data_IF_679093143568
#
_entry.id   IF_679093143568
#
_cell.length_a   1.000
_cell.length_b   1.000
_cell.length_c   1.000
_cell.angle_alpha   90.00
_cell.angle_beta   90.00
_cell.angle_gamma   90.00
#
_symmetry.space_group_name_H-M   'P 1'
#
loop_
_entity.id
_entity.type
_entity.pdbx_description
1 polymer ?
#
# COMPACT_ATOMS: atom_id res chain seq x y z
N UNK A 1 -69.50 5.48 -10.50
CA UNK A 1 -68.94 5.44 -9.53
C UNK A 1 -66.91 5.77 -9.87
N UNK A 2 -67.03 6.91 -9.05
CA UNK A 2 -65.22 7.88 -9.18
C UNK A 2 -64.63 7.13 -8.89
N UNK A 3 -63.63 6.50 -9.14
CA UNK A 3 -62.27 6.02 -8.53
C UNK A 3 -61.59 6.95 -7.90
N UNK A 4 -61.26 6.73 -6.47
CA UNK A 4 -60.87 7.64 -5.45
C UNK A 4 -59.43 8.03 -5.71
N UNK A 5 -59.37 8.57 -6.25
CA UNK A 5 -57.62 9.12 -6.33
C UNK A 5 -56.52 9.32 -5.44
N UNK A 6 -57.23 9.37 -3.90
CA UNK A 6 -56.80 10.06 -2.86
C UNK A 6 -55.73 9.71 -2.33
N UNK A 7 -55.86 7.98 -3.00
CA UNK A 7 -54.06 7.27 -2.38
C UNK A 7 -53.28 7.57 -3.32
N UNK A 8 -53.65 7.71 -4.80
CA UNK A 8 -52.88 7.73 -6.08
C UNK A 8 -51.87 9.04 -5.78
N UNK A 9 -52.56 10.10 -5.34
CA UNK A 9 -52.46 11.62 -5.26
C UNK A 9 -51.75 11.88 -3.96
N UNK A 10 -51.66 11.02 -2.84
CA UNK A 10 -50.61 11.04 -1.55
C UNK A 10 -49.72 10.44 -1.72
N UNK A 11 -49.64 8.93 -2.88
CA UNK A 11 -48.70 8.61 -3.07
C UNK A 11 -47.69 9.65 -3.97
N UNK A 12 -47.84 9.74 -5.26
CA UNK A 12 -47.49 11.11 -6.07
C UNK A 12 -46.89 12.12 -5.72
N UNK A 13 -47.56 12.67 -4.47
CA UNK A 13 -47.25 13.66 -3.93
C UNK A 13 -45.86 13.41 -2.69
N UNK A 14 -46.11 12.07 -2.13
CA UNK A 14 -44.62 12.03 -1.30
C UNK A 14 -43.98 11.33 -2.60
N UNK A 15 -43.70 11.15 -3.51
CA UNK A 15 -42.72 10.38 -4.37
C UNK A 15 -42.11 11.87 -5.19
N UNK A 16 -42.84 13.64 -5.16
CA UNK A 16 -42.97 14.74 -5.28
C UNK A 16 -41.81 15.15 -4.17
N UNK A 17 -42.04 15.06 -2.64
CA UNK A 17 -41.48 15.30 -1.44
C UNK A 17 -39.91 14.77 -1.42
N UNK A 18 -39.42 13.76 -1.96
CA UNK A 18 -38.47 13.60 -2.06
C UNK A 18 -37.80 14.26 -2.72
N UNK A 19 -36.79 14.18 -1.78
CA UNK A 19 -35.50 15.46 -2.47
C UNK A 19 -34.48 14.64 -2.89
N UNK A 20 -34.35 14.50 -4.16
CA UNK A 20 -33.29 13.76 -5.24
C UNK A 20 -32.10 14.26 -5.09
N UNK A 21 -32.16 15.54 -5.12
CA UNK A 21 -30.92 16.49 -5.37
C UNK A 21 -30.26 16.17 -4.38
N UNK A 22 -30.49 16.29 -2.81
CA UNK A 22 -29.76 16.46 -1.87
C UNK A 22 -29.42 14.50 -1.64
N UNK A 23 -30.11 13.75 -1.77
CA UNK A 23 -30.22 12.42 -1.47
C UNK A 23 -28.92 11.84 -2.71
N UNK A 24 -29.14 12.50 -3.99
CA UNK A 24 -27.59 11.82 -5.14
C UNK A 24 -27.22 12.93 -4.85
N UNK A 25 -27.02 14.16 -4.66
CA UNK A 25 -25.81 15.25 -4.85
C UNK A 25 -24.88 15.09 -3.23
N UNK A 26 -25.70 14.65 -2.09
CA UNK A 26 -24.81 14.48 -0.73
C UNK A 26 -23.85 13.28 -1.20
N UNK A 27 -24.23 12.23 -1.79
CA UNK A 27 -23.06 11.23 -1.50
C UNK A 27 -21.96 11.44 -2.93
N UNK A 28 -22.35 12.35 -4.38
CA UNK A 28 -21.83 12.35 -4.83
C UNK A 28 -20.06 13.51 -4.73
N UNK A 29 -20.90 14.53 -3.51
CA UNK A 29 -20.21 15.87 -3.04
C UNK A 29 -19.01 15.03 -1.99
N UNK A 30 -19.71 14.18 -1.47
CA UNK A 30 -18.61 13.10 -0.37
C UNK A 30 -17.86 12.80 -1.15
N UNK A 31 -17.57 11.81 -2.81
CA UNK A 31 -16.69 11.43 -2.98
C UNK A 31 -15.76 12.04 -3.53
N UNK A 32 -16.32 13.48 -4.18
CA UNK A 32 -15.68 14.53 -4.74
C UNK A 32 -14.39 14.80 -4.01
N UNK A 33 -14.99 15.13 -2.63
CA UNK A 33 -14.20 15.50 -1.28
C UNK A 33 -13.16 14.45 -0.84
N UNK A 34 -13.73 12.93 -1.09
CA UNK A 34 -12.76 12.09 -0.63
C UNK A 34 -11.73 11.53 -1.65
N UNK A 35 -11.78 11.58 -3.41
CA UNK A 35 -11.00 11.92 -4.14
C UNK A 35 -10.13 12.90 -3.77
N UNK A 36 -10.37 14.08 -3.42
CA UNK A 36 -9.37 15.58 -3.18
C UNK A 36 -8.64 15.15 -2.30
N UNK A 37 -9.13 14.52 -0.95
CA UNK A 37 -8.33 14.12 0.19
C UNK A 37 -7.33 13.30 -0.25
N UNK A 38 -7.87 12.35 -0.30
CA UNK A 38 -6.92 10.77 -1.49
C UNK A 38 -5.52 11.31 -2.36
N UNK A 39 -5.94 12.29 -3.09
CA UNK A 39 -5.09 12.52 -3.73
C UNK A 39 -3.87 13.90 -3.30
N UNK A 40 -4.65 14.62 -2.32
CA UNK A 40 -3.89 15.27 -1.41
C UNK A 40 -2.46 14.54 -0.63
N UNK A 41 -3.24 13.78 -0.03
CA UNK A 41 -2.43 12.13 0.94
C UNK A 41 -1.37 11.63 -0.27
N UNK A 42 -2.08 11.26 -1.35
CA UNK A 42 -0.57 10.79 -2.03
C UNK A 42 0.17 11.72 -2.39
N UNK A 43 -0.34 12.87 -2.63
CA UNK A 43 1.27 14.47 -2.54
C UNK A 43 1.59 14.30 -1.90
N UNK A 44 0.96 14.42 -0.45
CA UNK A 44 1.74 14.44 0.87
C UNK A 44 2.60 13.54 0.87
N UNK A 45 2.37 12.25 0.87
CA UNK A 45 3.46 11.10 0.92
C UNK A 45 4.38 11.15 0.18
N UNK A 46 4.36 11.64 -1.35
CA UNK A 46 5.66 11.79 -1.93
C UNK A 46 6.24 13.10 -2.11
N UNK A 47 5.64 14.01 -1.38
CA UNK A 47 6.75 15.36 -0.97
C UNK A 47 7.45 15.09 0.47
N UNK A 48 7.28 14.33 1.07
CA UNK A 48 7.92 13.82 2.72
C UNK A 48 8.37 12.67 2.21
N UNK A 49 8.03 11.78 1.72
CA UNK A 49 8.82 10.31 1.63
C UNK A 49 9.76 10.49 0.09
N UNK A 50 9.30 10.53 -0.35
CA UNK A 50 9.84 10.74 -1.96
C UNK A 50 10.93 12.18 -2.36
N UNK A 51 10.50 13.17 -1.38
CA UNK A 51 11.55 14.28 -2.11
C UNK A 51 12.16 14.59 -0.42
N UNK A 52 13.58 15.01 -1.04
CA UNK A 52 14.66 15.52 -0.29
C UNK A 52 14.51 17.01 -0.53
N UNK A 53 14.75 18.14 0.12
CA UNK A 53 15.13 19.17 0.15
C UNK A 53 16.34 19.47 0.21
N UNK A 54 17.50 20.32 -0.79
CA UNK A 54 18.64 20.66 -0.54
C UNK A 54 18.48 22.49 0.67
N UNK A 55 19.35 22.76 0.55
CA UNK A 55 19.55 23.79 1.36
C UNK A 55 19.54 25.20 0.44
N UNK A 56 19.22 24.76 -0.67
CA UNK A 56 19.06 25.47 -2.01
C UNK A 56 17.94 25.95 -2.11
N UNK A 57 16.75 24.92 -1.39
CA UNK A 57 15.08 24.82 -2.11
C UNK A 57 15.13 23.67 -3.01
N UNK A 58 16.31 22.96 -3.68
CA UNK A 58 15.98 22.15 -4.94
C UNK A 58 15.28 20.90 -4.21
N UNK A 59 14.89 20.45 -4.94
CA UNK A 59 13.83 19.00 -4.27
C UNK A 59 14.56 17.86 -5.22
N UNK A 60 15.51 17.04 -4.40
CA UNK A 60 15.84 15.82 -5.44
C UNK A 60 15.21 14.13 -4.97
N UNK A 61 15.06 13.41 -5.95
CA UNK A 61 14.36 12.57 -5.37
C UNK A 61 15.49 11.52 -4.22
N UNK A 62 14.53 11.01 -3.11
CA UNK A 62 15.31 10.19 -2.30
C UNK A 62 15.54 8.83 -2.61
N UNK A 63 17.00 8.45 -3.29
CA UNK A 63 17.51 7.30 -3.09
C UNK A 63 17.68 6.28 -2.39
N UNK A 64 17.58 5.11 -2.72
CA UNK A 64 18.05 3.66 -1.45
C UNK A 64 19.43 2.82 -2.62
N UNK A 65 20.25 3.18 -2.03
CA UNK A 65 21.64 2.44 -2.36
C UNK A 65 21.41 1.05 -2.16
N UNK A 66 20.96 0.00 -3.14
CA UNK A 66 21.79 -0.96 -2.27
C UNK A 66 23.21 -1.52 -3.03
N UNK A 67 23.98 -1.77 -2.12
CA UNK A 67 25.09 -2.61 -2.03
C UNK A 67 25.25 -4.03 -1.91
N UNK A 68 25.34 -4.52 -3.42
CA UNK A 68 25.54 -6.01 -3.92
C UNK A 68 26.85 -6.53 -4.09
N UNK A 69 26.87 -7.99 -4.22
CA UNK A 69 28.47 -8.63 -4.62
C UNK A 69 28.14 -9.20 -6.19
N UNK A 70 28.54 -8.80 -7.02
CA UNK A 70 27.90 -9.25 -8.74
C UNK A 70 29.29 -9.39 -9.69
N UNK A 71 30.02 -10.70 -9.78
CA UNK A 71 31.04 -11.22 -10.25
C UNK A 71 32.61 -10.99 -9.20
N UNK A 72 31.97 -11.10 -8.30
CA UNK A 72 33.18 -10.98 -7.38
C UNK A 72 33.48 -9.31 -7.45
N UNK A 73 32.53 -8.60 -7.38
CA UNK A 73 32.98 -7.47 -7.01
C UNK A 73 31.73 -6.34 -6.29
N UNK A 74 32.04 -5.44 -5.67
CA UNK A 74 31.40 -4.61 -4.82
C UNK A 74 30.10 -3.81 -5.74
N UNK A 75 29.04 -3.91 -6.24
CA UNK A 75 28.39 -2.97 -7.06
C UNK A 75 27.23 -1.77 -6.08
N UNK A 76 26.96 -1.11 -6.69
CA UNK A 76 26.11 -0.09 -5.61
C UNK A 76 25.07 -0.14 -7.11
N UNK A 77 23.52 -0.41 -6.53
CA UNK A 77 22.38 -0.01 -7.32
C UNK A 77 21.73 1.25 -6.76
N UNK A 78 21.65 2.19 -7.42
CA UNK A 78 20.50 3.71 -6.60
C UNK A 78 19.35 3.56 -7.79
N UNK A 79 18.28 3.48 -6.64
CA UNK A 79 16.68 3.14 -6.78
C UNK A 79 16.12 4.16 -6.15
N UNK A 80 15.27 5.06 -6.99
CA UNK A 80 14.14 5.74 -6.24
C UNK A 80 13.17 5.02 -5.15
N UNK A 81 12.95 5.32 -4.26
CA UNK A 81 12.47 5.15 -2.71
C UNK A 81 11.27 4.93 -3.47
N UNK A 82 10.23 5.33 -4.07
CA UNK A 82 9.07 5.63 -4.69
C UNK A 82 8.62 4.79 -5.73
N UNK A 83 9.67 3.89 -5.97
CA UNK A 83 9.50 2.59 -7.35
C UNK A 83 9.30 1.23 -5.82
N UNK A 84 9.59 1.00 -4.70
CA UNK A 84 10.09 0.37 -3.68
C UNK A 84 9.09 0.07 -2.44
N UNK A 85 8.24 1.70 -2.58
CA UNK A 85 7.21 1.83 -1.41
C UNK A 85 6.19 1.56 -2.50
N UNK A 86 5.02 1.19 -1.37
CA UNK A 86 4.02 1.11 -2.16
C UNK A 86 3.15 2.44 -1.87
N UNK A 87 2.77 3.27 -2.81
CA UNK A 87 1.80 4.54 -2.70
C UNK A 87 0.22 4.95 -2.62
N UNK A 88 -0.33 4.74 -1.17
CA UNK A 88 -1.50 4.93 -0.84
C UNK A 88 -2.15 5.72 -2.02
N UNK A 89 -3.10 4.83 -3.15
CA UNK A 89 -4.04 5.51 -4.11
C UNK A 89 -5.15 5.29 -3.90
N UNK A 90 -6.17 5.93 -3.84
CA UNK A 90 -7.84 5.42 -3.38
C UNK A 90 -8.70 6.40 -4.41
N UNK A 91 -9.32 5.93 -5.58
CA UNK A 91 -9.79 6.04 -6.58
C UNK A 91 -11.55 5.05 -6.45
N UNK A 92 -12.31 6.02 -6.11
CA UNK A 92 -13.55 5.60 -6.42
C UNK A 92 -14.02 5.85 -8.08
N UNK A 93 -14.36 4.64 -8.48
CA UNK A 93 -14.84 3.72 -10.27
C UNK A 93 -15.77 4.11 -10.42
N UNK A 94 -17.20 3.71 -9.31
CA UNK A 94 -18.25 3.33 -9.16
C UNK A 94 -18.98 3.87 -7.88
N UNK A 95 -20.07 4.64 -8.23
CA UNK A 95 -21.30 5.17 -6.88
C UNK A 95 -22.62 4.40 -7.25
N UNK A 96 -22.60 3.27 -6.58
CA UNK A 96 -24.21 2.72 -6.24
C UNK A 96 -24.88 3.03 -5.51
N UNK A 97 -26.08 3.67 -6.14
CA UNK A 97 -26.92 4.28 -5.34
C UNK A 97 -28.39 3.73 -5.43
N UNK A 98 -28.72 2.88 -4.38
CA UNK A 98 -29.65 2.32 -4.53
C UNK A 98 -30.79 2.84 -3.49
N UNK A 99 -31.60 3.82 -4.26
CA UNK A 99 -32.78 4.31 -3.59
C UNK A 99 -34.27 3.35 -3.14
N UNK A 100 -34.30 3.05 -2.15
CA UNK A 100 -36.08 2.09 -1.88
C UNK A 100 -36.70 3.03 -0.73
N UNK A 101 -37.55 3.73 -1.31
CA UNK A 101 -38.58 3.91 -0.81
C UNK A 101 -39.79 2.91 -0.56
N UNK A 102 -40.12 2.63 0.66
CA UNK A 102 -41.24 2.12 0.88
C UNK A 102 -42.96 3.55 1.55
N UNK A 103 -43.28 3.40 0.68
CA UNK A 103 -44.45 4.58 0.44
C UNK A 103 -46.06 4.09 1.37
N UNK A 104 -46.07 4.35 2.60
CA UNK A 104 -47.21 4.20 3.43
C UNK A 104 -48.26 5.19 3.36
N UNK A 105 -49.39 5.10 2.61
CA UNK A 105 -50.22 5.38 2.13
C UNK A 105 -51.23 5.33 3.51
N UNK A 106 -51.69 6.48 4.22
CA UNK A 106 -52.39 6.35 5.40
C UNK A 106 -53.81 7.61 4.83
N UNK A 107 -55.03 7.09 4.79
CA UNK A 107 -55.91 8.17 4.32
C UNK A 107 -56.33 8.50 5.18
N UNK A 108 -56.51 9.53 6.31
CA UNK A 108 -57.15 10.42 7.11
C UNK A 108 -57.70 11.20 6.60
N UNK A 109 -59.13 11.32 6.06
CA UNK A 109 -60.42 12.59 6.01
C UNK A 109 -60.99 12.29 7.06
N UNK A 110 -60.47 13.69 7.92
CA UNK A 110 -61.62 13.84 9.22
C UNK A 110 -62.00 15.51 8.69
N UNK A 111 -62.73 15.85 8.17
CA UNK A 111 -63.59 16.82 7.95
C UNK A 111 -64.55 16.86 9.29
N UNK A 112 -63.64 17.94 9.37
CA UNK A 112 -64.37 18.85 11.12
C UNK A 112 -64.99 20.31 10.60
N UNK A 113 -66.56 19.83 10.35
CA UNK A 113 -67.03 20.73 9.82
C UNK A 113 -67.90 21.10 11.19
N UNK A 114 -67.23 22.27 11.84
CA UNK A 114 -67.47 22.97 13.23
C UNK A 114 -68.02 23.95 12.69
N UNK A 115 -69.55 24.05 11.75
CA UNK A 115 -69.99 24.74 11.44
C UNK A 115 -70.96 25.52 13.14
N UNK A 116 -70.53 26.57 13.72
CA UNK A 116 -71.54 27.60 14.36
C UNK A 116 -72.07 28.91 14.02
N UNK A 117 -73.10 28.69 13.56
CA UNK A 117 -73.90 29.55 12.87
C UNK A 117 -75.00 29.33 13.65
N UNK A 118 -76.23 30.29 14.44
CA UNK A 118 -75.80 31.72 14.84
C UNK A 118 -76.92 31.69 16.06
N UNK A 119 -77.08 32.47 16.94
CA UNK A 119 -77.10 33.96 16.73
C UNK A 119 -77.38 34.48 18.11
N UNK A 120 -76.66 35.92 17.59
CA UNK A 120 -77.06 37.36 18.65
C UNK A 120 -78.21 37.35 18.92
N UNK A 121 -79.09 37.40 19.98
CA UNK A 121 -79.97 38.14 20.52
C UNK A 121 -80.30 37.95 21.74
N UNK A 122 -80.02 39.10 22.62
CA UNK A 122 -80.51 39.82 23.71
C UNK A 122 -81.76 39.04 24.58
N UNK A 123 -82.04 38.35 25.36
CA UNK A 123 -83.03 38.37 26.35
C UNK A 123 -83.05 37.91 27.77
N UNK A 124 -83.38 38.42 28.64
CA UNK A 124 -83.76 38.58 29.80
C UNK A 124 -84.41 37.06 30.15
N UNK A 125 -83.93 36.53 30.79
CA UNK A 125 -84.70 34.99 31.46
C UNK A 125 -84.18 34.66 32.63
N UNK A 126 -85.04 35.35 33.48
CA UNK A 126 -84.90 34.76 34.98
C UNK A 126 -85.23 33.63 35.23
N UNK A 127 -84.38 32.55 35.43
CA UNK A 127 -85.29 31.27 36.31
C UNK A 127 -84.68 30.94 37.55
N UNK A 128 -85.88 31.50 38.07
CA UNK A 128 -85.93 30.96 39.34
C UNK A 128 -85.31 29.85 40.26
N UNK A 129 -84.62 29.50 40.66
CA UNK A 129 -84.51 28.21 41.35
C UNK A 129 -83.84 28.14 43.15
N UNK A 130 -84.80 28.51 43.92
CA UNK A 130 -84.70 28.36 45.17
C UNK A 130 -85.43 29.36 46.27
N UNK A 131 -86.14 29.06 46.58
CA UNK A 131 -86.83 29.27 48.13
C UNK A 131 -87.80 28.30 48.92
N UNK A 132 -87.18 27.52 49.90
CA UNK A 132 -87.90 26.23 50.73
C UNK A 132 -87.16 25.67 51.22
N UNK A 133 -86.75 25.84 52.69
CA UNK A 133 -86.36 25.48 53.89
C UNK A 133 -86.13 24.18 54.19
N UNK A 134 -85.65 23.37 53.50
CA UNK A 134 -84.84 21.98 53.14
C UNK A 134 -83.83 21.91 52.61
N UNK A 135 -82.38 21.56 52.90
CA UNK A 135 -81.39 21.48 52.53
C UNK A 135 -81.27 19.76 52.25
N UNK A 136 -80.87 19.20 50.68
CA UNK A 136 -80.65 17.94 50.47
C UNK A 136 -79.46 18.24 50.30
N UNK A 137 -78.36 17.63 50.56
CA UNK A 137 -76.94 17.06 50.42
C UNK A 137 -77.37 16.38 50.06
N UNK A 138 -77.06 15.96 48.69
CA UNK A 138 -77.10 14.29 48.19
C UNK A 138 -75.75 13.91 47.60
N UNK A 139 -75.04 13.73 48.42
CA UNK A 139 -73.33 12.86 47.58
C UNK A 139 -73.80 11.61 46.86
N UNK A 140 -73.48 11.94 45.51
CA UNK A 140 -74.35 10.42 45.16
C UNK A 140 -73.21 10.63 43.67
N UNK A 141 -72.27 9.92 44.66
CA UNK A 141 -71.38 8.99 43.60
C UNK A 141 -72.11 7.97 42.95
N UNK A 142 -72.35 8.53 41.83
CA UNK A 142 -72.64 7.32 40.64
C UNK A 142 -71.25 7.61 39.51
N UNK A 143 -70.66 6.91 39.47
CA UNK A 143 -69.25 6.75 37.82
C UNK A 143 -70.44 6.98 37.02
N UNK A 144 -70.85 8.15 35.74
CA UNK A 144 -70.94 7.91 34.41
C UNK A 144 -69.84 8.58 34.07
N UNK A 145 -68.83 8.17 33.84
CA UNK A 145 -67.81 8.98 33.14
C UNK A 145 -68.14 9.35 31.75
N UNK A 146 -68.17 10.98 31.54
CA UNK A 146 -68.36 11.05 30.11
C UNK A 146 -67.92 12.72 30.43
N UNK A 147 -66.50 12.38 30.64
CA UNK A 147 -65.75 13.73 29.84
C UNK A 147 -63.83 13.23 30.71
N UNK A 148 -63.64 12.47 30.45
CA UNK A 148 -61.65 12.79 30.30
C UNK A 148 -61.70 11.13 28.96
N UNK A 149 -60.26 11.73 27.87
CA UNK A 149 -59.33 11.09 27.34
C UNK A 149 -59.81 10.42 26.02
N UNK A 150 -60.74 11.01 25.11
CA UNK A 150 -60.08 10.34 23.75
C UNK A 150 -59.08 10.18 23.48
N UNK A 151 -58.28 8.62 24.36
CA UNK A 151 -57.12 8.02 23.83
C UNK A 151 -57.60 7.49 22.59
N UNK A 152 -57.54 8.31 21.25
CA UNK A 152 -57.43 7.54 20.53
C UNK A 152 -56.19 7.68 19.35
N UNK A 153 -55.28 8.36 19.95
CA UNK A 153 -53.77 7.70 19.61
C UNK A 153 -54.35 6.10 19.73
N UNK A 154 -55.26 5.63 18.47
CA UNK A 154 -54.58 4.63 17.66
C UNK A 154 -52.96 4.74 16.96
N UNK A 155 -52.20 4.06 17.87
CA UNK A 155 -51.06 3.41 17.81
C UNK A 155 -50.38 3.90 16.15
N UNK A 156 -49.84 4.82 16.30
CA UNK A 156 -49.23 5.07 15.13
C UNK A 156 -47.45 4.07 15.36
N UNK A 157 -47.83 2.85 14.53
CA UNK A 157 -46.38 2.41 15.17
C UNK A 157 -45.64 2.38 13.54
N UNK A 158 -44.93 3.70 13.73
CA UNK A 158 -44.10 3.88 12.47
C UNK A 158 -42.70 3.44 12.73
N UNK A 159 -42.32 2.40 12.66
CA UNK A 159 -40.76 2.07 12.00
C UNK A 159 -39.85 2.40 11.42
N UNK A 160 -39.21 3.27 11.64
CA UNK A 160 -38.17 3.82 9.95
C UNK A 160 -36.89 3.36 10.56
N UNK A 161 -36.75 1.65 9.71
CA UNK A 161 -35.25 1.27 10.34
C UNK A 161 -34.31 2.05 8.96
N UNK A 162 -33.40 2.70 9.40
CA UNK A 162 -32.55 3.18 8.31
C UNK A 162 -31.56 2.12 8.88
N UNK A 163 -31.09 1.22 7.56
CA UNK A 163 -30.08 0.31 7.29
C UNK A 163 -28.63 0.72 6.48
N UNK A 164 -27.83 1.25 6.99
CA UNK A 164 -26.46 1.80 6.22
C UNK A 164 -25.75 0.40 5.71
N UNK A 165 -25.59 -0.37 5.33
CA UNK A 165 -24.40 -1.21 5.26
C UNK A 165 -23.34 -0.85 4.17
N UNK A 166 -22.08 -0.30 4.82
CA UNK A 166 -20.86 -0.30 4.66
C UNK A 166 -19.95 -1.46 4.37
N UNK A 167 -19.76 -1.50 3.16
CA UNK A 167 -18.68 -2.94 2.95
C UNK A 167 -17.46 -2.59 2.36
N UNK A 168 -16.62 -2.19 3.33
CA UNK A 168 -15.17 -1.89 3.06
C UNK A 168 -14.52 -3.04 2.59
N UNK A 169 -14.01 -3.47 1.64
CA UNK A 169 -13.18 -4.00 1.00
C UNK A 169 -11.77 -4.18 1.14
N UNK A 170 -10.90 -4.72 1.94
CA UNK A 170 -9.41 -3.92 2.14
C UNK A 170 -8.87 -5.30 1.75
N UNK A 171 -8.68 -5.25 0.48
CA UNK A 171 -7.44 -6.09 -0.17
C UNK A 171 -5.83 -5.65 0.51
N UNK A 172 -5.14 -6.98 0.85
CA UNK A 172 -3.49 -6.47 0.49
C UNK A 172 -2.89 -6.77 -0.94
N UNK A 173 -2.18 -4.92 -1.30
CA UNK A 173 -1.71 -4.69 -2.66
C UNK A 173 -0.78 -5.65 -2.88
N UNK A 174 -0.63 -5.75 -4.44
CA UNK A 174 0.65 -6.60 -4.45
C UNK A 174 1.85 -5.87 -4.51
N UNK A 175 2.87 -6.89 -4.45
CA UNK A 175 4.66 -5.89 -4.26
C UNK A 175 4.52 -4.77 -5.41
N UNK A 176 5.28 -3.85 -5.34
CA UNK A 176 5.24 -2.82 -5.75
C UNK A 176 6.22 -3.24 -7.14
N UNK A 177 6.22 -2.80 -8.69
CA UNK A 177 6.94 -3.00 -9.52
C UNK A 177 8.28 -2.95 -9.36
N UNK A 178 8.55 -1.73 -8.70
CA UNK A 178 10.17 -1.39 -8.44
C UNK A 178 10.71 -2.45 -7.74
N UNK A 179 10.19 -2.46 -6.05
CA UNK A 179 10.41 -3.65 -5.35
C UNK A 179 10.91 -5.35 -6.01
N UNK A 180 9.57 -5.14 -7.11
CA UNK A 180 10.06 -6.82 -8.13
C UNK A 180 10.71 -6.58 -8.68
N UNK A 181 11.59 -5.72 -9.96
CA UNK A 181 12.86 -5.91 -10.07
C UNK A 181 13.78 -5.44 -9.57
N UNK A 182 14.01 -4.92 -7.76
CA UNK A 182 15.16 -4.83 -7.01
C UNK A 182 15.35 -6.41 -6.89
N UNK A 183 14.39 -6.64 -6.69
CA UNK A 183 14.47 -8.44 -6.15
C UNK A 183 14.86 -9.75 -7.13
N UNK A 184 14.14 -9.09 -8.57
CA UNK A 184 14.67 -10.37 -9.79
C UNK A 184 16.11 -9.90 -9.97
N UNK A 185 16.76 -8.47 -9.66
CA UNK A 185 18.27 -8.03 -10.37
C UNK A 185 19.36 -8.89 -9.35
N UNK A 186 18.64 -8.54 -7.93
CA UNK A 186 19.67 -9.25 -6.81
C UNK A 186 19.33 -10.93 -6.63
N UNK A 187 18.64 -11.12 -7.15
CA UNK A 187 18.60 -12.38 -7.49
C UNK A 187 19.55 -12.98 -8.60
N UNK A 188 19.20 -12.36 -9.77
CA UNK A 188 20.37 -12.65 -10.68
C UNK A 188 21.61 -12.65 -10.55
N UNK A 189 22.25 -11.64 -9.73
CA UNK A 189 23.44 -11.48 -9.20
C UNK A 189 24.23 -12.24 -7.87
N UNK A 190 23.16 -13.17 -7.77
CA UNK A 190 23.61 -14.07 -6.69
C UNK A 190 24.31 -15.41 -7.41
N UNK A 191 25.47 -15.21 -6.95
CA UNK A 191 26.96 -15.50 -7.15
C UNK A 191 27.42 -16.91 -6.04
N UNK A 192 27.75 -18.10 -6.61
CA UNK A 192 27.46 -19.16 -5.85
C UNK A 192 29.22 -19.25 -5.10
N UNK A 193 29.43 -19.06 -4.28
CA UNK A 193 30.71 -18.88 -3.69
C UNK A 193 31.12 -20.38 -3.29
N UNK A 194 31.73 -20.39 -3.63
CA UNK A 194 32.86 -21.74 -2.65
C UNK A 194 33.02 -21.15 -1.10
N UNK A 195 33.01 -22.30 -0.10
CA UNK A 195 33.02 -21.72 1.39
C UNK A 195 34.54 -21.64 1.86
N UNK A 196 35.37 -22.35 1.26
CA UNK A 196 36.74 -22.56 0.91
C UNK A 196 37.54 -21.55 0.15
N UNK A 197 36.91 -20.54 -0.61
CA UNK A 197 37.48 -19.88 -1.28
C UNK A 197 37.93 -20.53 -2.64
N UNK A 198 38.06 -19.82 -4.07
CA UNK A 198 38.53 -20.64 -5.27
C UNK A 198 39.73 -19.61 -5.76
N UNK A 199 40.73 -20.60 -6.29
CA UNK A 199 41.91 -20.02 -7.19
C UNK A 199 41.78 -20.90 -8.59
N UNK A 200 41.93 -20.35 -9.63
CA UNK A 200 42.11 -20.58 -10.66
C UNK A 200 43.33 -20.27 -11.18
N UNK A 201 44.17 -20.90 -12.05
CA UNK A 201 45.03 -20.04 -13.07
C UNK A 201 44.76 -20.63 -14.48
N UNK A 202 45.57 -19.97 -15.43
CA UNK A 202 45.52 -19.56 -16.72
C UNK A 202 45.60 -21.22 -17.64
N UNK A 203 46.88 -21.65 -16.86
CA UNK A 203 47.42 -22.43 -17.27
C UNK A 203 48.44 -23.33 -16.15
N UNK A 204 48.52 -25.10 -16.54
CA UNK A 204 49.27 -25.40 -15.18
C UNK A 204 50.55 -26.01 -15.82
N UNK A 205 50.49 -25.97 -17.58
CA UNK A 205 52.15 -26.06 -17.89
C UNK A 205 52.18 -25.04 -18.74
N UNK A 206 53.35 -24.52 -18.70
CA UNK A 206 53.57 -23.15 -19.60
C UNK A 206 55.19 -23.31 -19.88
N UNK A 207 55.08 -23.28 -21.40
CA UNK A 207 56.47 -22.83 -22.57
C UNK A 207 56.85 -21.64 -22.12
N UNK A 208 58.23 -21.30 -21.40
CA UNK A 208 58.55 -20.02 -21.72
C UNK A 208 59.84 -19.89 -22.70
N UNK A 209 59.33 -18.58 -23.70
CA UNK A 209 60.21 -18.60 -24.67
C UNK A 209 61.54 -17.97 -24.50
N UNK A 210 63.09 -18.67 -25.18
CA UNK A 210 64.12 -17.96 -25.11
C UNK A 210 64.02 -16.80 -25.35
N UNK A 211 63.13 -15.65 -26.12
CA UNK A 211 63.36 -14.35 -26.53
C UNK A 211 61.75 -13.97 -26.16
N UNK A 212 61.23 -13.37 -25.10
CA UNK A 212 59.92 -12.64 -25.70
C UNK A 212 59.47 -13.29 -23.23
N UNK A 213 58.22 -12.75 -23.31
CA UNK A 213 58.05 -13.32 -21.77
C UNK A 213 56.51 -14.05 -22.48
N UNK A 214 55.70 -14.81 -21.32
CA UNK A 214 54.60 -15.51 -21.41
C UNK A 214 53.68 -15.06 -20.07
N UNK A 215 52.04 -15.00 -20.29
CA UNK A 215 51.51 -14.49 -19.45
C UNK A 215 51.22 -15.79 -18.93
N UNK A 216 51.18 -16.23 -17.32
CA UNK A 216 50.42 -16.85 -16.23
C UNK A 216 49.40 -15.93 -15.63
N UNK A 217 48.03 -16.11 -16.09
CA UNK A 217 46.86 -15.35 -14.93
C UNK A 217 46.31 -16.24 -14.28
N UNK A 218 46.26 -15.92 -12.96
CA UNK A 218 45.65 -16.46 -11.64
C UNK A 218 45.11 -15.70 -11.10
N UNK A 219 43.57 -16.22 -10.90
CA UNK A 219 42.14 -15.54 -10.33
C UNK A 219 42.04 -16.09 -9.11
N UNK A 220 41.97 -15.43 -7.92
CA UNK A 220 41.21 -15.65 -6.57
C UNK A 220 40.35 -15.05 -5.79
N UNK A 221 39.07 -16.04 -5.46
CA UNK A 221 37.77 -15.64 -5.38
C UNK A 221 37.72 -15.76 -3.79
N UNK A 222 37.69 -15.10 -2.84
CA UNK A 222 37.88 -15.05 -1.59
C UNK A 222 36.74 -16.20 -0.74
N UNK A 223 36.13 -16.43 -0.04
CA UNK A 223 35.08 -16.77 0.29
C UNK A 223 33.90 -16.12 0.99
N UNK A 224 34.00 -14.84 0.51
CA UNK A 224 32.76 -13.91 0.83
C UNK A 224 32.52 -13.23 -0.78
N UNK A 225 33.56 -14.01 -1.80
CA UNK A 225 32.81 -13.72 -3.36
C UNK A 225 33.67 -13.18 -3.47
N UNK A 226 34.30 -11.96 -2.78
CA UNK A 226 35.46 -10.70 -3.68
C UNK A 226 36.53 -11.41 -4.77
N UNK A 227 36.76 -11.00 -5.19
CA UNK A 227 38.58 -10.71 -5.93
C UNK A 227 39.20 -10.31 -5.60
N UNK A 228 40.82 -11.16 -5.16
CA UNK A 228 41.74 -10.52 -3.93
C UNK A 228 43.27 -10.72 -5.33
N UNK A 229 43.22 -10.22 -6.13
CA UNK A 229 44.25 -10.54 -6.99
C UNK A 229 45.81 -10.04 -6.04
N UNK A 230 45.64 -9.34 -4.92
CA UNK A 230 46.78 -8.52 -4.20
C UNK A 230 47.02 -9.86 -3.19
N UNK A 231 46.37 -10.91 -3.01
CA UNK A 231 46.49 -12.29 -2.00
C UNK A 231 46.78 -13.30 -2.84
N UNK A 232 47.42 -12.95 -4.13
CA UNK A 232 47.58 -14.07 -5.03
C UNK A 232 49.66 -14.03 -5.15
N UNK A 233 50.39 -14.94 -4.54
CA UNK A 233 51.48 -14.69 -4.80
C UNK A 233 51.98 -16.48 -5.37
N UNK A 234 53.59 -16.19 -6.15
CA UNK A 234 54.13 -16.95 -7.31
C UNK A 234 55.38 -17.12 -6.37
N UNK A 235 55.28 -18.20 -5.70
CA UNK A 235 56.64 -19.09 -5.70
C UNK A 235 57.25 -20.71 -6.20
N UNK A 236 58.37 -20.27 -6.65
CA UNK A 236 59.01 -21.69 -7.26
C UNK A 236 59.01 -22.91 -5.50
N UNK A 237 58.69 -23.79 -6.21
CA UNK A 237 58.48 -25.20 -5.53
C UNK A 237 59.86 -25.77 -4.77
N UNK A 238 60.30 -24.39 -4.26
CA UNK A 238 61.62 -24.71 -4.05
C UNK A 238 62.35 -23.68 -2.48
N UNK A 239 62.66 -24.21 -2.02
CA UNK A 239 63.24 -23.74 -0.42
C UNK A 239 63.60 -22.37 -0.09
N UNK A 240 64.16 -21.81 -1.95
CA UNK A 240 64.96 -20.78 -1.46
C UNK A 240 64.78 -19.69 -2.64
N UNK A 241 63.73 -20.09 -3.69
CA UNK A 241 63.68 -18.75 -4.56
C UNK A 241 62.73 -17.78 -4.10
N UNK A 242 63.47 -16.56 -4.85
CA UNK A 242 62.41 -15.73 -4.55
C UNK A 242 60.85 -15.70 -5.38
N UNK A 243 59.87 -14.89 -4.92
CA UNK A 243 58.60 -14.65 -5.00
C UNK A 243 58.89 -14.16 -6.04
N UNK A 244 57.91 -14.09 -7.41
CA UNK A 244 57.79 -13.68 -8.33
C UNK A 244 56.45 -12.88 -8.76
N UNK A 245 57.26 -11.36 -8.69
CA UNK A 245 55.85 -10.41 -8.77
C UNK A 245 55.26 -10.16 -9.69
N UNK A 246 53.42 -9.93 -9.87
CA UNK A 246 52.60 -9.83 -10.73
C UNK A 246 52.22 -8.97 -10.87
N UNK A 247 51.67 -8.70 -11.47
CA UNK A 247 50.69 -7.26 -12.00
C UNK A 247 49.18 -7.12 -11.64
N UNK A 248 48.48 -6.67 -10.51
CA UNK A 248 47.12 -6.96 -10.38
C UNK A 248 46.24 -6.12 -11.84
N UNK A 249 45.01 -6.83 -12.31
CA UNK A 249 44.42 -5.74 -13.25
C UNK A 249 42.65 -6.05 -11.99
N UNK A 250 42.77 -5.70 -10.96
CA UNK A 250 41.67 -5.64 -10.64
C UNK A 250 40.77 -7.00 -9.96
N UNK A 251 40.75 -7.85 -11.43
CA UNK A 251 40.46 -9.02 -11.20
C UNK A 251 41.42 -9.85 -10.83
N UNK A 252 42.24 -9.72 -11.67
CA UNK A 252 42.76 -11.29 -12.15
C UNK A 252 44.56 -10.56 -11.58
N UNK A 253 45.34 -11.83 -11.21
CA UNK A 253 46.66 -11.53 -10.44
C UNK A 253 47.64 -11.82 -12.03
N UNK A 254 48.14 -11.07 -12.92
CA UNK A 254 49.58 -11.11 -13.75
C UNK A 254 50.58 -11.26 -13.77
N UNK A 255 51.17 -12.71 -13.88
CA UNK A 255 52.73 -12.97 -13.90
C UNK A 255 53.71 -12.65 -15.31
N UNK A 256 54.28 -12.10 -15.70
CA UNK A 256 55.21 -12.31 -16.89
C UNK A 256 56.61 -13.06 -16.40
N UNK A 257 56.27 -14.01 -17.66
CA UNK A 257 57.10 -15.31 -17.04
C UNK A 257 58.32 -14.79 -18.11
N UNK A 258 59.64 -15.04 -17.83
CA UNK A 258 60.88 -14.80 -19.08
C UNK A 258 62.03 -15.29 -18.39
N UNK A 259 62.87 -15.66 -19.35
CA UNK A 259 64.26 -16.36 -18.78
C UNK A 259 64.88 -15.66 -17.65
N UNK A 260 64.79 -14.72 -17.32
CA UNK A 260 65.47 -14.04 -16.46
C UNK A 260 65.00 -14.32 -14.98
N UNK A 261 63.85 -14.06 -15.01
CA UNK A 261 62.78 -14.42 -13.62
C UNK A 261 62.19 -15.63 -13.13
N UNK A 262 62.61 -16.62 -14.26
CA UNK A 262 61.54 -17.97 -13.80
C UNK A 262 63.17 -19.03 -14.38
N UNK A 263 62.96 -20.95 -14.19
CA UNK A 263 63.96 -21.95 -14.30
C UNK A 263 62.81 -22.78 -14.77
N UNK A 264 63.52 -23.97 -15.52
CA UNK A 264 62.40 -24.92 -15.68
C UNK A 264 62.66 -25.74 -13.99
N UNK A 265 61.01 -26.07 -13.53
CA UNK A 265 60.60 -26.43 -12.70
C UNK A 265 59.18 -26.08 -12.29
N UNK A 266 58.87 -27.02 -11.10
CA UNK A 266 57.73 -26.53 -10.74
C UNK A 266 57.24 -24.63 -10.25
N UNK A 267 56.50 -24.36 -10.05
CA UNK A 267 55.92 -23.31 -9.46
C UNK A 267 54.78 -23.29 -8.61
N UNK A 268 54.25 -22.84 -7.22
CA UNK A 268 53.39 -23.37 -6.45
C UNK A 268 52.88 -21.83 -6.61
N UNK A 269 51.49 -21.32 -7.32
CA UNK A 269 50.66 -20.08 -7.17
C UNK A 269 49.64 -20.45 -5.82
N UNK A 270 49.55 -19.69 -4.85
CA UNK A 270 48.98 -19.62 -3.53
C UNK A 270 48.07 -18.12 -3.35
N UNK A 271 46.99 -18.54 -3.29
CA UNK A 271 46.20 -17.34 -2.42
C UNK A 271 45.57 -17.86 -1.10
N UNK A 272 44.99 -16.79 -0.50
CA UNK A 272 44.90 -17.18 1.07
C UNK A 272 44.98 -17.96 2.06
N UNK A 273 45.21 -18.43 3.03
CA UNK A 273 45.76 -19.32 3.95
C UNK A 273 46.04 -20.82 3.40
N UNK A 274 45.10 -21.61 2.51
CA UNK A 274 45.12 -23.10 1.72
C UNK A 274 45.09 -22.90 1.00
N UNK A 275 44.88 -22.42 -0.78
CA UNK A 275 44.52 -22.56 -1.86
C UNK A 275 46.12 -22.49 -2.27
N UNK A 276 46.69 -23.71 -2.90
CA UNK A 276 47.65 -23.88 -3.64
C UNK A 276 47.52 -24.56 -5.24
N UNK A 277 47.90 -24.12 -6.16
CA UNK A 277 47.84 -24.68 -7.48
C UNK A 277 49.17 -24.64 -8.09
N UNK A 278 49.99 -25.82 -8.33
CA UNK A 278 50.79 -26.63 -9.18
C UNK A 278 51.06 -26.22 -10.38
N UNK A 279 52.16 -25.43 -10.82
CA UNK A 279 52.35 -24.75 -12.20
C UNK A 279 54.08 -25.38 -12.60
N UNK A 280 54.00 -26.17 -13.95
CA UNK A 280 54.71 -26.66 -14.37
C UNK A 280 55.43 -25.56 -15.00
N UNK A 281 56.51 -25.25 -15.17
CA UNK A 281 57.38 -24.23 -15.84
C UNK A 281 58.29 -24.67 -16.80
N UNK A 282 58.71 -24.81 -18.09
CA UNK A 282 59.59 -25.29 -19.15
C UNK A 282 60.39 -24.36 -20.26
N UNK A 283 61.87 -24.03 -20.16
CA UNK A 283 62.25 -23.65 -20.93
C UNK A 283 62.39 -23.84 -22.29
N UNK A 284 61.60 -23.21 -23.32
CA UNK A 284 61.70 -23.48 -24.97
C UNK A 284 63.46 -24.09 -24.62
N UNK A 285 63.82 -24.74 -25.71
CA UNK A 285 64.91 -25.93 -25.79
C UNK A 285 65.54 -24.53 -26.87
N UNK A 286 66.71 -24.20 -26.75
CA UNK A 286 67.08 -23.66 -28.37
C UNK A 286 67.35 -25.01 -29.11
N UNK A 287 67.10 -24.51 -30.26
CA UNK A 287 67.05 -25.95 -31.80
C UNK A 287 68.58 -25.10 -32.53
#
# INVERSE_FOLDING_TARGET
MALDSSPSQVATSALQAIPFGSIIGGPLKACIEAQAMAAQTSWQFIQEVGLNTDTSGRKEAVNVTFEFLQNGRKSKLNVPLLTIVPIPYIAIQTIDINFKANISASASSVSETSSSENLDVGGEITAKFGKGPFSVEANIKANYSSKKDSKATQESQYSVEYTMDVAVHAGQDSMPAGLAKVLELLGNTLDVVNPDGELEVSDTSLVVPTTGSVKLIATYKNPDGLYKPDEITLKPDSTSGSEIKGTGDGTNMVFDLNATNCADGYYIVSAGDKKTVKVNVQMAKTS
#
